data_IF_702410418014
#
_entry.id   IF_702410418014
#
_cell.length_a   1.000
_cell.length_b   1.000
_cell.length_c   1.000
_cell.angle_alpha   90.00
_cell.angle_beta   90.00
_cell.angle_gamma   90.00
#
_symmetry.space_group_name_H-M   'P 1'
#
loop_
_entity.id
_entity.type
_entity.pdbx_description
1 polymer ?
#
# COMPACT_ATOMS: atom_id res chain seq x y z
N UNK A 1 12.69 -9.25 5.73
CA UNK A 1 13.47 -8.11 5.39
C UNK A 1 12.68 -6.86 5.35
N UNK A 2 12.65 -5.62 6.76
CA UNK A 2 11.73 -4.46 7.18
C UNK A 2 12.46 -3.71 5.74
N UNK A 3 11.85 -2.86 5.03
CA UNK A 3 12.21 -2.12 4.21
C UNK A 3 11.86 -0.74 4.69
N UNK A 4 12.93 -0.38 5.41
CA UNK A 4 13.06 1.20 5.90
C UNK A 4 12.87 2.20 4.72
N UNK A 5 11.93 2.92 5.23
CA UNK A 5 11.74 4.42 4.54
C UNK A 5 12.22 5.52 4.14
N UNK A 6 12.80 6.27 4.16
CA UNK A 6 12.96 8.17 4.45
C UNK A 6 12.68 8.37 5.11
N UNK A 7 13.13 9.58 5.89
CA UNK A 7 12.56 10.30 6.82
C UNK A 7 11.53 11.43 6.52
N UNK A 8 11.27 11.41 4.93
CA UNK A 8 10.75 12.55 4.31
C UNK A 8 10.16 12.02 2.96
N UNK A 9 9.00 10.98 3.66
CA UNK A 9 8.00 10.90 3.04
C UNK A 9 6.58 11.91 2.93
N UNK A 10 6.76 12.91 2.38
CA UNK A 10 6.40 14.33 2.12
C UNK A 10 6.28 14.95 1.11
N UNK A 11 7.46 14.85 0.13
CA UNK A 11 7.75 15.72 -1.14
C UNK A 11 7.62 14.83 -1.91
N UNK A 12 6.67 14.25 -2.85
CA UNK A 12 5.96 13.85 -4.38
C UNK A 12 4.86 14.45 -4.62
N UNK A 13 5.68 15.04 -5.59
CA UNK A 13 4.38 15.73 -6.34
C UNK A 13 3.62 14.99 -7.37
N UNK A 14 1.88 14.90 -6.85
CA UNK A 14 1.09 13.90 -7.28
C UNK A 14 0.30 14.63 -8.68
N UNK A 15 0.31 13.40 -9.98
CA UNK A 15 -0.24 13.63 -11.17
C UNK A 15 -1.93 13.25 -10.88
N UNK A 16 -2.48 14.17 -10.70
CA UNK A 16 -4.42 13.76 -10.64
C UNK A 16 -4.69 13.77 -11.66
N UNK A 17 -5.43 12.83 -12.10
CA UNK A 17 -6.97 12.98 -13.20
C UNK A 17 -8.06 13.09 -12.88
N UNK A 18 -8.53 14.49 -12.67
CA UNK A 18 -9.43 14.43 -12.30
C UNK A 18 -10.55 13.60 -12.70
N UNK A 19 -10.81 13.36 -14.15
CA UNK A 19 -11.61 11.94 -14.63
C UNK A 19 -11.41 10.48 -14.57
N UNK A 20 -10.14 10.37 -13.50
CA UNK A 20 -10.13 8.89 -12.89
C UNK A 20 -11.46 8.73 -11.78
N UNK A 21 -11.78 7.30 -11.83
CA UNK A 21 -12.43 6.84 -10.89
C UNK A 21 -12.27 5.48 -10.45
N UNK A 22 -13.04 5.56 -8.99
CA UNK A 22 -13.34 4.62 -8.24
C UNK A 22 -13.14 3.06 -9.05
N UNK A 23 -12.09 2.41 -8.92
CA UNK A 23 -11.99 1.25 -9.44
C UNK A 23 -12.89 0.13 -9.15
N UNK A 24 -13.16 -1.31 -9.45
CA UNK A 24 -14.06 -2.54 -8.99
C UNK A 24 -12.39 -3.15 -8.26
N UNK A 25 -12.54 -4.12 -7.58
CA UNK A 25 -11.76 -5.01 -7.08
C UNK A 25 -11.25 -5.53 -8.55
N UNK A 26 -11.74 -5.95 -9.57
CA UNK A 26 -11.15 -6.57 -10.96
C UNK A 26 -10.07 -5.22 -11.28
N UNK A 27 -10.73 -4.41 -11.76
CA UNK A 27 -9.94 -3.05 -12.69
C UNK A 27 -8.76 -3.27 -11.40
N UNK A 28 -8.73 -2.95 -9.92
CA UNK A 28 -8.08 -2.68 -9.24
C UNK A 28 -6.60 -3.98 -9.30
N UNK A 29 -6.74 -5.34 -9.87
CA UNK A 29 -5.90 -6.15 -9.49
C UNK A 29 -5.73 -6.40 -11.02
N UNK A 30 -6.11 -5.74 -11.72
CA UNK A 30 -5.75 -6.33 -13.34
C UNK A 30 -4.79 -5.05 -13.95
N UNK A 31 -5.20 -3.70 -12.84
CA UNK A 31 -3.99 -3.16 -12.74
C UNK A 31 -2.84 -3.11 -12.04
N UNK A 32 -2.46 -3.87 -10.87
CA UNK A 32 -1.69 -4.27 -9.92
C UNK A 32 -0.85 -5.13 -11.30
N UNK A 33 -1.39 -5.98 -11.70
CA UNK A 33 -0.55 -7.24 -12.41
C UNK A 33 -0.13 -6.51 -13.92
N UNK A 34 0.06 -5.42 -14.21
CA UNK A 34 0.58 -4.71 -15.41
C UNK A 34 1.09 -3.54 -14.81
N UNK A 35 1.12 -2.67 -13.98
CA UNK A 35 2.02 -1.75 -13.26
C UNK A 35 3.34 -2.85 -12.92
N UNK A 36 4.74 -2.43 -13.16
CA UNK A 36 5.51 -2.75 -13.05
C UNK A 36 6.87 -1.68 -12.42
N UNK A 37 5.82 -1.01 -11.59
CA UNK A 37 6.94 0.01 -10.44
C UNK A 37 7.27 -0.61 -9.54
N UNK A 38 6.94 -1.55 -8.92
CA UNK A 38 7.64 -2.77 -8.32
C UNK A 38 8.77 -3.49 -9.03
N UNK A 39 9.35 -3.41 -9.93
CA UNK A 39 10.49 -3.76 -10.98
C UNK A 39 11.84 -2.90 -10.89
N UNK A 40 11.52 -1.76 -9.83
CA UNK A 40 12.28 -0.99 -9.83
C UNK A 40 13.43 -1.04 -8.92
N UNK A 41 15.16 -0.86 -8.49
CA UNK A 41 15.36 -1.47 -7.36
C UNK A 41 15.18 -0.56 -5.78
N UNK A 42 14.64 -1.01 -4.85
CA UNK A 42 14.75 0.02 -4.25
C UNK A 42 16.19 0.39 -3.60
N UNK A 43 15.94 1.32 -3.25
CA UNK A 43 17.32 2.58 -2.89
C UNK A 43 16.95 3.56 -1.67
N UNK A 44 17.36 3.26 -0.85
CA UNK A 44 17.03 4.14 0.26
C UNK A 44 17.82 5.78 0.21
N UNK A 45 16.37 6.49 0.06
CA UNK A 45 17.16 7.75 -0.03
C UNK A 45 16.93 8.32 -1.63
N UNK A 46 16.64 7.59 -2.32
CA UNK A 46 16.31 7.79 -3.87
C UNK A 46 15.34 7.29 -4.65
N UNK A 47 14.64 6.16 -4.19
CA UNK A 47 14.05 5.25 -5.02
C UNK A 47 13.24 4.22 -4.04
N UNK A 48 12.99 4.92 -2.84
CA UNK A 48 12.27 4.58 -1.81
C UNK A 48 10.37 4.13 -2.25
N UNK A 49 9.62 4.10 -0.56
CA UNK A 49 8.74 3.37 -0.78
C UNK A 49 8.09 4.87 -1.16
N UNK A 50 8.40 6.00 -0.64
CA UNK A 50 7.80 7.34 -1.31
C UNK A 50 7.51 7.17 -2.97
N UNK A 51 8.74 6.53 -3.60
CA UNK A 51 9.05 7.08 -4.58
C UNK A 51 7.72 5.75 -5.39
N UNK A 52 8.08 4.45 -4.90
CA UNK A 52 7.11 3.53 -5.59
C UNK A 52 5.83 3.78 -5.54
N UNK A 53 5.24 4.77 -4.34
CA UNK A 53 3.82 4.64 -3.93
C UNK A 53 3.03 6.00 -4.83
N UNK A 54 3.80 6.84 -5.56
CA UNK A 54 4.12 8.11 -6.63
C UNK A 54 3.63 7.12 -7.82
N UNK A 55 4.53 6.33 -8.33
CA UNK A 55 5.03 6.47 -9.68
C UNK A 55 3.70 4.98 -9.67
N UNK A 56 3.36 4.24 -8.62
CA UNK A 56 2.10 3.84 -8.63
C UNK A 56 0.59 4.51 -8.77
N UNK A 57 0.56 5.80 -8.02
CA UNK A 57 -0.58 6.67 -7.83
C UNK A 57 -0.77 6.96 -9.35
N UNK A 58 0.69 7.49 -10.00
CA UNK A 58 0.94 8.35 -11.19
C UNK A 58 0.24 7.56 -12.64
N UNK A 59 0.65 6.26 -12.29
CA UNK A 59 0.43 5.10 -13.23
C UNK A 59 -1.18 4.58 -13.29
N UNK A 60 -1.39 5.05 -12.04
CA UNK A 60 -3.02 4.36 -11.73
C UNK A 60 -4.13 5.73 -12.19
N UNK A 61 -3.70 7.08 -12.40
CA UNK A 61 -4.88 8.11 -12.74
C UNK A 61 -4.07 8.35 -13.84
N UNK A 62 -3.10 7.90 -14.93
CA UNK A 62 -2.87 7.96 -15.84
C UNK A 62 -3.93 6.54 -16.71
N UNK A 63 -4.25 5.61 -15.72
CA UNK A 63 -4.85 4.46 -16.30
C UNK A 63 -6.23 4.97 -16.26
N UNK A 64 -6.61 6.06 -15.65
CA UNK A 64 -7.97 5.95 -15.52
C UNK A 64 -8.95 5.53 -14.15
N UNK A 65 -7.77 5.12 -13.45
CA UNK A 65 -8.20 4.33 -11.84
C UNK A 65 -7.32 5.43 -10.69
N UNK A 66 -8.59 5.94 -10.28
CA UNK A 66 -8.41 6.98 -9.16
C UNK A 66 -7.63 6.39 -7.58
N UNK A 67 -6.50 7.08 -7.71
CA UNK A 67 -5.71 6.36 -6.39
C UNK A 67 -5.16 7.32 -5.71
N UNK A 68 -4.56 6.83 -4.19
CA UNK A 68 -4.12 7.61 -3.42
C UNK A 68 -2.47 7.65 -2.84
N UNK A 69 -2.06 8.36 -2.42
CA UNK A 69 -0.90 7.90 -1.65
C UNK A 69 -1.23 7.98 -0.14
N UNK A 70 -0.59 6.85 0.70
CA UNK A 70 -0.60 6.58 2.27
C UNK A 70 0.71 6.91 3.02
N UNK A 71 0.54 7.53 3.48
CA UNK A 71 1.72 7.89 4.61
C UNK A 71 1.47 7.25 5.87
N UNK A 72 2.32 6.59 6.55
CA UNK A 72 2.08 5.79 8.01
C UNK A 72 3.05 6.10 8.79
N UNK A 73 2.95 6.65 9.59
CA UNK A 73 4.12 6.62 10.82
C UNK A 73 4.10 5.44 12.10
N UNK A 74 5.23 5.13 12.67
CA UNK A 74 4.98 3.93 13.73
C UNK A 74 5.53 4.68 14.80
N UNK A 75 5.03 3.76 15.97
CA UNK A 75 4.58 4.37 17.10
C UNK A 75 6.49 4.15 17.53
N UNK A 76 6.88 5.17 18.44
CA UNK A 76 8.58 5.25 18.41
C UNK A 76 9.70 5.49 17.72
N UNK A 77 9.06 5.66 16.36
CA UNK A 77 10.28 5.43 14.90
C UNK A 77 10.40 6.12 14.67
N UNK A 78 11.25 6.63 13.57
CA UNK A 78 12.04 8.16 13.52
C UNK A 78 11.15 7.96 11.70
N UNK A 79 10.89 6.81 11.32
CA UNK A 79 10.77 6.24 9.60
C UNK A 79 9.62 5.42 9.46
N UNK A 80 8.78 6.33 8.57
CA UNK A 80 7.19 5.58 8.38
C UNK A 80 7.32 4.66 7.30
N UNK A 81 6.26 4.89 6.86
CA UNK A 81 6.24 4.30 5.80
C UNK A 81 5.31 4.74 4.52
N UNK A 82 5.51 4.89 3.09
CA UNK A 82 4.33 4.95 2.38
C UNK A 82 3.86 4.14 1.44
N UNK A 83 2.25 4.33 1.17
CA UNK A 83 1.53 2.82 0.06
C UNK A 83 0.73 3.69 -0.54
N UNK A 84 -0.20 2.86 -1.21
CA UNK A 84 -1.42 3.05 -2.03
C UNK A 84 -2.63 2.89 -1.08
N UNK A 85 -3.82 3.60 -1.69
CA UNK A 85 -5.18 3.28 -1.15
C UNK A 85 -6.20 3.68 -2.67
N UNK A 86 -7.00 2.91 -2.22
CA UNK A 86 -7.61 2.46 -3.49
C UNK A 86 -9.35 2.73 -3.25
N UNK A 87 -10.12 3.57 -3.50
CA UNK A 87 -11.35 3.37 -3.20
C UNK A 87 -12.58 2.53 -4.27
N UNK A 88 -12.06 1.04 -4.09
CA UNK A 88 -13.02 0.62 -4.86
C UNK A 88 -14.28 0.09 -4.53
N UNK A 89 -15.61 0.25 -5.66
CA UNK A 89 -16.49 0.25 -5.37
C UNK A 89 -17.52 -0.75 -4.81
N UNK A 90 -16.65 -1.73 -5.06
CA UNK A 90 -16.85 -3.74 -4.83
C UNK A 90 -16.58 -3.69 -3.37
N UNK A 91 -15.07 -3.53 -3.19
CA UNK A 91 -14.47 -4.07 -1.86
C UNK A 91 -14.15 -2.79 -0.77
N UNK A 92 -14.64 -1.53 -1.18
CA UNK A 92 -14.28 -0.42 0.03
C UNK A 92 -12.25 -0.07 -0.35
N UNK A 93 -12.27 0.62 1.08
CA UNK A 93 -10.84 1.22 1.02
C UNK A 93 -9.87 -0.22 0.50
N UNK A 94 -9.12 -0.16 -0.47
CA UNK A 94 -8.19 -1.46 -0.48
C UNK A 94 -6.71 -0.43 -0.11
N UNK A 95 -5.68 -1.13 0.84
CA UNK A 95 -4.39 -0.43 0.75
C UNK A 95 -3.76 -1.26 0.02
N UNK A 96 -2.41 -0.85 -0.83
CA UNK A 96 -1.35 -1.79 -1.45
C UNK A 96 0.13 -1.06 -1.41
N UNK A 97 0.42 -2.02 -0.56
CA UNK A 97 2.11 -2.07 -0.20
C UNK A 97 2.69 -2.24 -1.92
N UNK A 98 3.21 -1.26 -2.65
CA UNK A 98 3.78 -1.54 -4.08
C UNK A 98 5.74 -1.27 -3.72
N UNK A 99 5.94 -1.77 -2.20
CA UNK A 99 7.49 -1.80 -2.37
C UNK A 99 8.09 -2.78 -2.32
N UNK A 100 7.94 -3.80 -2.84
CA UNK A 100 8.12 -5.29 -3.48
C UNK A 100 7.37 -5.97 -4.15
N UNK A 101 8.28 -6.93 -5.24
CA UNK A 101 7.41 -7.17 -6.17
C UNK A 101 6.90 -8.63 -5.42
N UNK A 102 5.46 -9.32 -6.23
CA UNK A 102 4.45 -8.82 -6.38
C UNK A 102 4.02 -7.70 -5.38
N UNK A 103 3.47 -6.80 -5.63
CA UNK A 103 1.95 -5.66 -5.15
C UNK A 103 1.10 -6.38 -4.54
N UNK A 104 0.95 -6.36 -3.26
CA UNK A 104 0.81 -6.67 -1.92
C UNK A 104 -0.31 -6.33 -1.13
N UNK A 105 -1.41 -6.69 -0.68
CA UNK A 105 -2.94 -5.93 -0.24
C UNK A 105 -2.34 -5.68 1.39
N UNK A 106 -2.34 -4.37 2.16
CA UNK A 106 -2.01 -4.04 2.95
C UNK A 106 -3.02 -3.53 3.87
N UNK A 107 -3.23 -4.38 5.52
CA UNK A 107 -3.84 -3.91 6.31
C UNK A 107 -3.50 -2.73 7.28
N UNK A 108 -3.84 -1.56 6.76
CA UNK A 108 -3.27 -0.60 7.99
C UNK A 108 -4.64 -0.27 8.60
N UNK A 109 -3.79 0.12 9.98
CA UNK A 109 -4.90 0.06 11.51
C UNK A 109 -4.12 0.84 12.09
N UNK A 110 -4.40 2.06 13.01
CA UNK A 110 -3.48 2.43 14.23
C UNK A 110 -3.50 2.05 15.20
N UNK A 111 -2.60 1.62 15.76
CA UNK A 111 -2.71 0.58 17.18
C UNK A 111 -2.36 -0.67 16.75
N UNK A 112 -2.48 -1.70 15.53
CA UNK A 112 -1.81 -2.23 14.75
C UNK A 112 -0.71 -2.30 13.79
N UNK A 113 0.16 -3.66 14.00
CA UNK A 113 1.51 -3.38 12.96
C UNK A 113 0.84 -3.42 11.53
N UNK A 114 1.56 -3.03 10.74
CA UNK A 114 1.36 -3.28 9.17
C UNK A 114 1.85 -4.42 8.97
N UNK A 115 0.61 -4.97 7.90
CA UNK A 115 1.10 -6.71 7.60
C UNK A 115 0.35 -6.42 5.75
N UNK A 116 1.36 -7.08 5.06
CA UNK A 116 0.98 -6.81 3.65
C UNK A 116 0.85 -8.42 3.47
N UNK A 117 -0.10 -8.95 2.62
CA UNK A 117 -0.19 -10.22 1.70
C UNK A 117 -0.80 -10.23 0.34
N UNK A 118 -0.01 -11.04 -0.52
CA UNK A 118 -0.83 -11.10 -1.63
C UNK A 118 -2.07 -11.49 -1.99
N UNK A 119 -2.24 -10.36 -3.00
CA UNK A 119 -3.75 -9.90 -3.61
C UNK A 119 -4.91 -11.92 -3.63
N UNK A 120 -3.76 -12.83 -4.24
CA UNK A 120 -4.26 -13.81 -4.39
C UNK A 120 -4.78 -14.58 -3.34
N UNK A 121 -4.42 -14.01 -2.15
CA UNK A 121 -4.74 -15.41 -0.78
C UNK A 121 -5.69 -14.46 -0.16
N UNK A 122 -6.60 -12.77 -0.72
CA UNK A 122 -7.39 -12.28 -0.18
C UNK A 122 -8.52 -12.56 -0.29
N UNK A 123 -9.89 -12.67 0.01
CA UNK A 123 -10.97 -12.04 -0.41
C UNK A 123 -12.32 -11.26 0.46
N UNK A 124 -12.98 -10.79 -0.32
CA UNK A 124 -13.77 -9.15 0.29
C UNK A 124 -13.68 -9.14 1.55
N UNK A 125 -14.36 -10.67 2.18
CA UNK A 125 -14.88 -10.35 3.32
C UNK A 125 -13.42 -10.66 4.46
N UNK A 126 -12.42 -11.01 3.87
CA UNK A 126 -11.01 -11.13 4.62
C UNK A 126 -10.38 -9.45 4.66
N UNK A 127 -10.71 -9.17 3.70
CA UNK A 127 -9.86 -7.85 4.07
C UNK A 127 -10.22 -6.97 4.97
N UNK A 128 -11.81 -7.00 5.16
CA UNK A 128 -12.63 -6.49 6.21
C UNK A 128 -12.87 -7.07 7.86
N UNK A 129 -11.92 -8.62 7.70
CA UNK A 129 -11.84 -8.99 8.83
C UNK A 129 -10.67 -9.17 9.78
N UNK A 130 -11.08 -8.73 11.04
CA UNK A 130 -10.34 -8.38 12.07
C UNK A 130 -9.40 -9.64 12.05
N UNK A 131 -10.03 -10.83 12.70
CA UNK A 131 -10.01 -11.76 13.05
C UNK A 131 -9.10 -12.50 11.97
N UNK A 132 -9.24 -12.70 10.51
CA UNK A 132 -8.17 -12.94 9.38
C UNK A 132 -6.90 -12.37 9.96
N UNK A 133 -7.08 -10.84 9.99
CA UNK A 133 -5.83 -10.53 10.16
C UNK A 133 -5.15 -10.63 11.00
N UNK A 134 -5.79 -10.85 12.12
CA UNK A 134 -5.26 -11.38 13.89
C UNK A 134 -4.22 -13.06 13.39
N UNK A 135 -5.07 -13.50 13.22
CA UNK A 135 -4.86 -14.94 12.61
C UNK A 135 -3.47 -14.89 12.03
N UNK A 136 -3.03 -14.46 10.67
CA UNK A 136 -2.07 -13.96 9.99
C UNK A 136 -0.68 -14.66 11.11
N UNK A 137 -0.52 -13.39 12.30
CA UNK A 137 -0.13 -13.41 13.01
C UNK A 137 0.77 -13.99 13.50
N UNK A 138 0.15 -15.92 13.94
CA UNK A 138 0.46 -16.78 14.15
C UNK A 138 0.91 -17.74 12.88
N UNK A 139 0.84 -18.04 11.60
CA UNK A 139 0.46 -19.18 10.90
C UNK A 139 0.70 -18.32 9.67
N UNK A 140 1.78 -18.79 8.69
CA UNK A 140 1.63 -19.11 7.09
C UNK A 140 3.12 -17.71 6.35
N UNK A 141 3.21 -18.27 5.38
CA UNK A 141 4.51 -17.51 5.25
C UNK A 141 4.37 -16.53 3.69
N UNK A 142 3.00 -16.76 3.39
CA UNK A 142 2.81 -15.59 2.31
C UNK A 142 2.38 -14.18 2.82
N UNK A 143 2.83 -13.69 4.01
CA UNK A 143 2.41 -12.04 4.31
C UNK A 143 4.02 -11.65 4.65
N UNK A 144 4.03 -10.56 4.95
CA UNK A 144 5.32 -9.83 5.21
C UNK A 144 5.09 -9.08 6.33
N UNK A 145 5.65 -8.05 7.74
CA UNK A 145 5.67 -7.17 7.98
C UNK A 145 6.26 -5.77 7.51
N UNK A 146 5.86 -4.92 7.14
CA UNK A 146 6.20 -3.79 6.77
C UNK A 146 6.97 -2.79 7.77
N UNK A 147 6.32 -3.00 9.29
CA UNK A 147 7.32 -2.29 9.71
C UNK A 147 6.55 -3.43 11.01
N UNK A 148 7.55 -3.32 12.21
CA UNK A 148 7.18 -4.47 13.19
C UNK A 148 6.89 -3.81 14.84
N UNK A 149 6.69 -2.40 14.26
CA UNK A 149 6.12 -1.61 15.22
C UNK A 149 4.65 -1.32 14.82
N UNK A 150 3.59 -0.60 15.94
CA UNK A 150 2.37 -0.47 15.67
C UNK A 150 2.30 0.82 14.44
N UNK A 151 1.66 0.96 14.10
CA UNK A 151 0.59 2.42 13.18
C UNK A 151 0.43 3.18 14.53
N UNK A 152 0.74 4.16 14.15
CA UNK A 152 0.85 5.67 15.12
C UNK A 152 0.15 6.73 14.44
N UNK A 153 -0.05 6.95 13.15
CA UNK A 153 -0.42 7.89 12.18
C UNK A 153 -0.64 6.97 10.86
N UNK A 154 -1.68 7.86 10.34
CA UNK A 154 -2.27 7.60 9.01
C UNK A 154 -2.26 8.74 8.53
N UNK A 155 -2.09 9.24 6.96
CA UNK A 155 -2.67 10.22 5.90
C UNK A 155 -2.64 9.78 4.49
N UNK A 156 -3.51 10.64 4.33
CA UNK A 156 -4.43 9.81 2.80
C UNK A 156 -4.33 10.98 2.04
N UNK A 157 -3.78 10.98 0.38
CA UNK A 157 -3.54 12.38 -0.10
C UNK A 157 -4.04 11.40 -1.65
N UNK A 158 -5.46 12.27 -1.87
CA UNK A 158 -5.85 11.97 -3.36
C UNK A 158 -6.03 13.22 -4.23
#
# INVERSE_FOLDING_TARGET
MTISASAECYDVDLTDNTQAKNPTWLELTAFLARDESEAHQYILGEYDCSQFSQAVHDNAEAAGIRAAVVHTAFAGDEVGHALNAFLTTDYGMVYVDCTQSPDKIARVEKGKTLIAIEPTYITRSQIRSNVFWESLLWAVGWYYYVGTTPVSNIEIFW
#
